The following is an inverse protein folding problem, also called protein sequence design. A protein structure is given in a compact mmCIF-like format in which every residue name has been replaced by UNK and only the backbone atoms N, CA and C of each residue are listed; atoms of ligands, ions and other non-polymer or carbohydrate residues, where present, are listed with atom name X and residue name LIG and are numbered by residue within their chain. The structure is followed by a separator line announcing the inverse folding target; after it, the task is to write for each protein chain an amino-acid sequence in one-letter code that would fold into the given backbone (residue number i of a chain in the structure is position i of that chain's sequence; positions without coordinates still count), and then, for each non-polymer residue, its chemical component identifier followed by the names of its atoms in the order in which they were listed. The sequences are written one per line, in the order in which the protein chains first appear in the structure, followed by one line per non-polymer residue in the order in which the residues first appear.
data_IF_603045491004
#
_entry.id   IF_603045491004
#
_cell.length_a   1.000
_cell.length_b   1.000
_cell.length_c   1.000
_cell.angle_alpha   90.00
_cell.angle_beta   90.00
_cell.angle_gamma   90.00
#
_symmetry.space_group_name_H-M   'P 1'
#
loop_
_entity.id
_entity.type
_entity.pdbx_description
1 polymer ?
#
# COMPACT_ATOMS: atom_id res chain seq x y z
N UNK A 1 -2.56 -8.25 -23.17
CA UNK A 1 -3.68 -8.99 -21.83
C UNK A 1 -3.27 -8.26 -20.41
N UNK A 2 -3.89 -7.76 -20.13
CA UNK A 2 -3.65 -6.95 -18.28
C UNK A 2 -4.36 -7.43 -17.22
N UNK A 3 -5.02 -8.46 -17.39
CA UNK A 3 -5.64 -8.91 -16.13
C UNK A 3 -4.96 -10.05 -15.56
N UNK A 4 -4.38 -9.18 -14.68
CA UNK A 4 -3.64 -9.90 -13.43
C UNK A 4 -3.97 -10.38 -12.34
N UNK A 5 -4.43 -11.56 -12.02
CA UNK A 5 -4.80 -12.96 -11.40
C UNK A 5 -3.29 -13.30 -9.93
N UNK A 6 -3.36 -12.32 -9.04
CA UNK A 6 -2.61 -12.14 -8.07
C UNK A 6 -3.05 -12.75 -6.61
N UNK A 7 -2.35 -12.64 -5.68
CA UNK A 7 -2.63 -12.63 -4.07
C UNK A 7 -3.04 -11.41 -3.72
N UNK A 8 -2.71 -10.39 -4.38
CA UNK A 8 -3.43 -9.06 -4.13
C UNK A 8 -4.22 -8.48 -4.60
N UNK A 9 -5.08 -9.53 -5.18
CA UNK A 9 -6.02 -9.38 -6.26
C UNK A 9 -6.38 -9.38 -7.23
N UNK A 10 -7.70 -8.69 -7.68
CA UNK A 10 -7.74 -9.48 -9.48
C UNK A 10 -7.82 -8.07 -10.10
N UNK A 11 -6.79 -7.62 -11.01
CA UNK A 11 -6.62 -6.73 -11.52
C UNK A 11 -6.32 -6.68 -12.91
N UNK A 12 -7.06 -5.72 -13.41
CA UNK A 12 -6.50 -5.51 -15.07
C UNK A 12 -7.17 -3.91 -15.32
N UNK A 13 -7.16 -3.48 -16.84
CA UNK A 13 -7.90 -2.58 -17.77
C UNK A 13 -9.01 -2.66 -17.78
N UNK A 14 -10.07 -1.87 -17.46
CA UNK A 14 -11.35 -1.25 -17.67
C UNK A 14 -12.09 -2.22 -19.22
N UNK A 15 -12.52 -2.69 -19.60
CA UNK A 15 -13.13 -2.78 -20.77
C UNK A 15 -12.26 -4.20 -21.54
N UNK A 16 -12.32 -4.05 -22.84
CA UNK A 16 -11.76 -5.11 -24.34
C UNK A 16 -12.64 -6.73 -23.77
N UNK A 17 -11.03 -7.68 -23.74
CA UNK A 17 -12.21 -8.93 -23.57
C UNK A 17 -12.29 -10.15 -22.67
N UNK A 18 -13.03 -10.30 -22.52
CA UNK A 18 -13.15 -11.35 -21.19
C UNK A 18 -11.68 -12.15 -20.84
N UNK A 19 -11.50 -12.57 -19.81
CA UNK A 19 -10.09 -13.54 -19.51
C UNK A 19 -8.78 -12.62 -19.74
N UNK A 20 -8.71 -11.30 -21.11
CA UNK A 20 -7.75 -10.63 -21.08
C UNK A 20 -7.31 -9.37 -19.96
N UNK A 21 -8.49 -8.85 -20.27
CA UNK A 21 -8.82 -7.75 -18.92
C UNK A 21 -9.77 -7.53 -18.07
N UNK A 22 -10.52 -6.59 -17.38
CA UNK A 22 -10.80 -6.72 -16.10
C UNK A 22 -12.67 -6.47 -16.83
N UNK A 23 -13.25 -7.46 -17.73
CA UNK A 23 -14.65 -6.91 -17.88
C UNK A 23 -15.70 -7.22 -17.03
N UNK A 24 -17.05 -6.75 -17.07
CA UNK A 24 -18.03 -7.07 -15.83
C UNK A 24 -18.10 -8.57 -15.99
N UNK A 25 -18.23 -9.20 -16.58
CA UNK A 25 -17.78 -10.83 -16.31
C UNK A 25 -16.85 -11.34 -15.74
N UNK A 26 -15.91 -10.93 -15.75
CA UNK A 26 -14.57 -11.08 -14.71
C UNK A 26 -14.77 -10.68 -13.66
N UNK A 27 -15.84 -9.57 -13.31
CA UNK A 27 -15.83 -9.11 -12.19
C UNK A 27 -16.89 -9.82 -11.13
N UNK A 28 -17.98 -10.26 -12.23
CA UNK A 28 -19.07 -11.08 -11.90
C UNK A 28 -18.38 -12.66 -11.06
N UNK A 29 -18.00 -13.39 -11.83
CA UNK A 29 -16.93 -14.48 -11.58
C UNK A 29 -16.16 -14.40 -10.54
N UNK A 30 -15.16 -13.79 -10.01
CA UNK A 30 -13.94 -13.16 -9.29
C UNK A 30 -14.91 -13.05 -8.11
N UNK A 31 -16.04 -12.23 -8.17
CA UNK A 31 -17.20 -11.87 -6.78
C UNK A 31 -17.72 -13.28 -6.73
N UNK A 32 -18.15 -14.30 -7.51
CA UNK A 32 -18.71 -15.26 -7.11
C UNK A 32 -17.91 -16.74 -6.77
N UNK A 33 -16.82 -16.14 -7.36
CA UNK A 33 -15.50 -17.45 -6.96
C UNK A 33 -15.32 -16.86 -5.48
N UNK A 34 -14.83 -15.95 -4.74
CA UNK A 34 -14.40 -15.05 -3.64
C UNK A 34 -15.68 -15.53 -2.32
N UNK A 35 -17.11 -15.20 -2.94
CA UNK A 35 -18.07 -15.43 -2.12
C UNK A 35 -18.24 -17.20 -1.82
N UNK A 36 -17.84 -18.19 -3.00
CA UNK A 36 -18.40 -19.66 -2.70
C UNK A 36 -16.92 -19.57 -1.86
N UNK A 37 -15.81 -19.70 -1.95
CA UNK A 37 -14.95 -20.00 -0.94
C UNK A 37 -15.18 -19.30 0.48
N UNK A 38 -15.31 -18.21 1.09
CA UNK A 38 -15.64 -17.04 1.91
C UNK A 38 -16.94 -18.49 2.40
N UNK A 39 -18.21 -18.82 1.45
CA UNK A 39 -19.24 -19.80 2.83
C UNK A 39 -18.43 -21.35 2.67
N UNK A 40 -17.57 -21.67 2.03
CA UNK A 40 -16.99 -22.85 2.42
C UNK A 40 -15.66 -23.07 3.70
N UNK A 41 -15.41 -21.78 3.63
CA UNK A 41 -13.96 -21.25 5.26
C UNK A 41 -14.91 -21.15 6.22
N UNK A 42 -16.03 -20.43 6.63
CA UNK A 42 -16.95 -19.95 7.80
C UNK A 42 -17.89 -20.80 7.92
N UNK A 43 -18.33 -21.86 6.80
CA UNK A 43 -19.06 -22.83 7.78
C UNK A 43 -20.53 -22.67 7.94
N UNK A 44 -20.77 -21.13 8.46
CA UNK A 44 -21.60 -20.11 9.20
C UNK A 44 -23.01 -20.39 7.73
N UNK A 45 -23.97 -20.10 8.24
CA UNK A 45 -25.57 -19.91 7.20
C UNK A 45 -25.77 -18.45 6.77
N UNK A 46 -25.01 -17.97 7.59
CA UNK A 46 -24.95 -16.28 7.02
C UNK A 46 -23.68 -15.85 6.99
N UNK A 47 -23.37 -15.42 6.32
CA UNK A 47 -21.75 -14.80 5.70
C UNK A 47 -22.31 -13.63 4.98
N UNK A 48 -21.11 -12.56 6.05
CA UNK A 48 -21.43 -10.96 5.49
C UNK A 48 -20.40 -10.58 5.03
N UNK A 49 -19.73 -9.55 4.00
CA UNK A 49 -18.68 -8.95 3.02
C UNK A 49 -19.12 -7.58 3.29
N UNK A 50 -18.43 -6.62 3.68
CA UNK A 50 -17.74 -5.31 3.81
C UNK A 50 -16.87 -4.96 2.13
N UNK A 51 -17.84 -3.97 1.73
CA UNK A 51 -17.55 -3.63 0.57
C UNK A 51 -17.04 -2.19 0.18
N UNK A 52 -15.85 -1.67 -0.26
CA UNK A 52 -15.76 -0.13 -0.19
C UNK A 52 -14.76 -0.05 -1.54
N UNK A 53 -14.82 0.99 -2.16
CA UNK A 53 -14.12 1.44 -3.52
C UNK A 53 -13.28 2.88 -3.13
N UNK A 54 -12.52 3.24 -4.15
CA UNK A 54 -11.73 4.22 -4.31
C UNK A 54 -12.93 5.12 -5.16
N UNK A 55 -12.37 6.75 -6.11
CA UNK A 55 -12.97 7.29 -6.69
C UNK A 55 -13.11 6.76 -8.04
N UNK A 56 -12.28 5.80 -8.55
CA UNK A 56 -12.36 5.34 -9.79
C UNK A 56 -13.79 5.63 -11.06
N UNK A 57 -13.61 6.13 -11.88
CA UNK A 57 -14.61 6.25 -12.61
C UNK A 57 -15.47 5.00 -13.30
N UNK A 58 -14.64 3.58 -12.97
CA UNK A 58 -15.36 2.31 -13.31
C UNK A 58 -15.85 1.64 -12.19
N UNK A 59 -15.51 2.24 -10.85
CA UNK A 59 -15.75 1.82 -9.53
C UNK A 59 -17.11 1.33 -9.06
N UNK A 60 -17.75 2.53 -9.60
CA UNK A 60 -19.70 2.32 -9.28
C UNK A 60 -20.07 1.03 -10.32
N UNK A 61 -19.68 0.97 -11.59
CA UNK A 61 -20.00 -0.27 -12.53
C UNK A 61 -19.49 -1.86 -11.66
N UNK A 62 -18.47 -1.31 -11.27
CA UNK A 62 -18.05 -3.03 -10.77
C UNK A 62 -18.36 -3.06 -9.29
N UNK A 63 -18.53 -2.20 -8.61
CA UNK A 63 -19.37 -2.20 -7.45
C UNK A 63 -20.82 -2.86 -7.41
N UNK A 64 -21.52 -2.21 -8.16
CA UNK A 64 -23.15 -2.90 -8.17
C UNK A 64 -22.71 -4.55 -8.90
N UNK A 65 -21.89 -4.67 -9.81
CA UNK A 65 -21.89 -5.75 -10.46
C UNK A 65 -21.13 -7.08 -8.98
N UNK A 66 -20.53 -7.04 -8.67
CA UNK A 66 -19.74 -7.66 -7.28
C UNK A 66 -20.92 -7.95 -6.18
N UNK A 67 -21.44 -6.35 -5.76
CA UNK A 67 -22.42 -6.60 -4.59
C UNK A 67 -23.62 -7.44 -5.08
N UNK A 68 -23.76 -7.74 -6.23
CA UNK A 68 -25.26 -8.25 -6.60
C UNK A 68 -24.83 -9.74 -6.65
N UNK A 69 -23.64 -9.73 -7.11
CA UNK A 69 -23.13 -10.73 -7.57
C UNK A 69 -23.20 -12.34 -5.66
N UNK A 70 -22.59 -11.47 -4.87
CA UNK A 70 -22.41 -11.90 -3.42
C UNK A 70 -24.03 -11.81 -2.43
N UNK A 71 -24.82 -11.18 -2.82
CA UNK A 71 -26.35 -11.29 -2.76
C UNK A 71 -26.82 -12.34 -3.31
N UNK A 72 -26.38 -12.54 -4.41
CA UNK A 72 -27.23 -13.89 -5.87
C UNK A 72 -26.39 -15.35 -5.10
N UNK A 73 -25.34 -15.09 -4.70
CA UNK A 73 -24.89 -15.87 -3.64
C UNK A 73 -25.16 -16.67 -2.24
N UNK A 74 -26.26 -15.63 -1.89
CA UNK A 74 -26.96 -15.85 -0.21
C UNK A 74 -26.15 -14.81 0.78
N UNK A 75 -25.18 -14.08 0.05
CA UNK A 75 -24.20 -13.57 1.13
C UNK A 75 -24.45 -12.05 1.68
N UNK A 76 -25.21 -11.63 2.63
CA UNK A 76 -25.07 -9.66 3.03
C UNK A 76 -23.94 -9.19 3.37
N UNK A 77 -24.50 -8.23 1.82
CA UNK A 77 -23.56 -6.79 1.89
C UNK A 77 -23.73 -5.93 2.46
N UNK A 78 -22.45 -5.39 3.29
CA UNK A 78 -22.08 -3.91 3.77
C UNK A 78 -21.39 -3.23 2.82
N UNK A 79 -22.44 -1.74 2.45
CA UNK A 79 -21.46 -1.40 1.01
C UNK A 79 -21.33 0.02 2.05
N UNK A 80 -19.70 0.17 2.13
CA UNK A 80 -19.29 1.65 2.98
C UNK A 80 -18.73 2.96 1.66
N UNK A 81 -19.59 2.43 0.54
CA UNK A 81 -19.35 3.39 -0.06
C UNK A 81 -17.76 4.10 -0.69
N UNK A 82 -17.35 5.17 -1.05
CA UNK A 82 -16.24 5.84 -0.81
C UNK A 82 -15.32 5.48 -0.07
N UNK A 83 -14.64 4.80 -0.23
CA UNK A 83 -13.91 4.27 1.23
C UNK A 83 -11.89 4.11 1.02
N UNK A 84 -11.55 4.45 2.06
CA UNK A 84 -10.22 4.09 1.64
C UNK A 84 -9.53 2.48 1.64
N UNK A 85 -8.49 2.09 1.24
CA UNK A 85 -8.19 0.41 1.41
C UNK A 85 -7.99 0.22 2.72
N UNK A 86 -7.07 1.05 3.87
CA UNK A 86 -7.28 0.87 5.31
C UNK A 86 -8.48 0.85 6.04
N UNK A 87 -9.70 1.60 5.24
CA UNK A 87 -11.05 1.71 6.24
C UNK A 87 -11.49 0.58 5.67
N UNK A 88 -11.77 0.12 4.89
CA UNK A 88 -12.51 -1.50 4.30
C UNK A 88 -11.90 -2.21 5.41
N UNK A 89 -10.63 -2.40 5.62
CA UNK A 89 -9.97 -3.25 6.84
C UNK A 89 -10.16 -3.13 7.91
N UNK A 90 -10.37 -2.20 8.65
CA UNK A 90 -10.60 -1.77 9.66
C UNK A 90 -12.30 -2.31 9.97
N UNK A 91 -13.14 -1.55 9.12
CA UNK A 91 -14.74 -1.81 8.95
C UNK A 91 -15.06 -3.79 8.72
N UNK A 92 -13.82 -4.52 8.69
CA UNK A 92 -14.18 -6.08 8.19
C UNK A 92 -14.54 -6.77 9.61
N UNK A 93 -13.32 -6.57 10.75
CA UNK A 93 -13.34 -7.04 11.99
C UNK A 93 -14.36 -5.66 12.68
N UNK A 94 -14.67 -5.05 12.68
CA UNK A 94 -15.96 -4.04 13.33
C UNK A 94 -17.10 -4.70 13.12
N UNK A 95 -17.32 -4.81 11.52
CA UNK A 95 -18.48 -5.74 11.18
C UNK A 95 -18.49 -6.88 11.91
N UNK A 96 -17.82 -7.73 12.34
CA UNK A 96 -17.97 -8.72 12.62
C UNK A 96 -17.91 -9.62 10.96
N UNK A 97 -17.62 -8.97 10.02
CA UNK A 97 -17.73 -9.53 8.54
C UNK A 97 -16.91 -10.61 8.47
N UNK A 98 -17.25 -12.15 7.51
CA UNK A 98 -16.48 -13.22 7.21
C UNK A 98 -15.28 -12.63 6.43
N UNK A 99 -15.02 -11.33 5.50
CA UNK A 99 -14.35 -10.89 4.42
C UNK A 99 -14.70 -9.42 3.95
N UNK A 100 -13.68 -8.89 3.30
CA UNK A 100 -14.25 -7.78 2.27
C UNK A 100 -13.45 -7.71 1.31
N UNK A 101 -14.10 -6.68 0.07
CA UNK A 101 -13.74 -6.59 -1.15
C UNK A 101 -13.93 -5.13 -0.87
N UNK A 102 -12.16 -4.41 -1.29
CA UNK A 102 -12.03 -3.21 -1.75
C UNK A 102 -11.33 -3.18 -3.54
N UNK A 103 -12.34 -1.97 -4.21
CA UNK A 103 -12.52 -2.11 -5.31
C UNK A 103 -11.63 -1.14 -5.72
N UNK A 104 -10.31 -1.11 -6.11
CA UNK A 104 -9.42 -0.10 -6.30
C UNK A 104 -7.87 -0.76 -7.67
N UNK A 105 -7.38 -0.31 -8.57
CA UNK A 105 -6.05 -0.24 -8.40
C UNK A 105 -4.74 0.10 -7.81
N UNK A 106 -5.45 0.81 -6.92
CA UNK A 106 -4.32 2.09 -6.23
C UNK A 106 -3.35 2.92 -7.24
N UNK A 107 -1.81 2.59 -7.27
CA UNK A 107 -1.26 3.78 -8.04
C UNK A 107 -1.66 3.55 -9.20
N UNK A 108 -1.99 2.29 -10.13
CA UNK A 108 -2.08 2.23 -11.33
C UNK A 108 -3.04 3.51 -11.73
N UNK A 109 -3.10 3.82 -12.91
CA UNK A 109 -3.30 4.97 -13.98
C UNK A 109 -5.29 4.40 -13.97
N UNK A 110 -5.71 5.73 -14.62
CA UNK A 110 -7.16 5.47 -14.42
C UNK A 110 -8.22 4.30 -14.88
N UNK A 111 -7.56 4.22 -16.16
CA UNK A 111 -7.63 2.44 -16.63
C UNK A 111 -8.31 1.71 -16.08
N UNK A 112 -7.21 1.42 -15.00
CA UNK A 112 -7.23 0.28 -14.32
C UNK A 112 -8.20 0.33 -12.75
N UNK A 113 -8.87 -1.07 -12.73
CA UNK A 113 -9.29 -1.73 -11.72
C UNK A 113 -8.65 -2.92 -10.87
N UNK A 114 -9.24 -3.12 -9.84
CA UNK A 114 -9.24 -4.01 -9.18
C UNK A 114 -10.12 -4.91 -8.15
N UNK A 115 -10.10 -5.85 -7.76
CA UNK A 115 -11.09 -6.50 -6.48
C UNK A 115 -9.97 -6.93 -5.88
N UNK A 116 -9.48 -6.25 -4.66
CA UNK A 116 -8.50 -6.44 -3.47
C UNK A 116 -9.95 -7.45 -2.75
N UNK A 117 -9.27 -8.82 -1.69
CA UNK A 117 -10.11 -9.48 -1.28
C UNK A 117 -9.03 -9.37 0.04
N UNK A 118 -10.49 -9.53 1.15
CA UNK A 118 -9.80 -9.70 2.54
C UNK A 118 -10.47 -11.00 3.36
N UNK A 119 -9.81 -11.39 4.30
CA UNK A 119 -10.11 -12.29 5.15
C UNK A 119 -10.65 -11.48 6.30
N UNK A 120 -11.19 -12.91 7.19
CA UNK A 120 -12.26 -12.33 8.51
C UNK A 120 -11.71 -11.38 9.05
N UNK A 121 -10.10 -10.78 9.27
CA UNK A 121 -9.15 -9.80 9.70
C UNK A 121 -9.18 -8.61 9.34
N UNK A 122 -9.68 -8.57 8.21
CA UNK A 122 -9.38 -7.17 7.34
C UNK A 122 -8.22 -7.40 6.66
N UNK A 123 -7.62 -8.76 7.05
CA UNK A 123 -6.35 -8.74 6.08
C UNK A 123 -6.39 -9.52 4.33
N UNK A 124 -5.27 -8.48 3.55
CA UNK A 124 -5.55 -9.97 2.32
C UNK A 124 -5.49 -11.47 2.34
N UNK A 125 -6.16 -11.66 1.71
CA UNK A 125 -6.45 -13.37 1.61
C UNK A 125 -4.51 -13.88 1.16
N UNK A 126 -4.40 -15.23 2.27
CA UNK A 126 -2.93 -15.51 1.79
C UNK A 126 -3.05 -16.35 0.34
N UNK A 127 -1.66 -16.82 -0.01
CA UNK A 127 -1.12 -17.19 -0.93
C UNK A 127 -1.89 -18.52 -1.73
N UNK A 128 -1.97 -19.31 -0.41
CA UNK A 128 -3.03 -20.35 -0.52
C UNK A 128 -4.39 -20.15 -1.21
N UNK A 129 -5.35 -19.37 0.21
CA UNK A 129 -6.67 -18.83 -0.17
C UNK A 129 -6.66 -18.05 -1.56
N UNK A 130 -5.15 -17.05 -1.83
CA UNK A 130 -6.11 -16.53 -3.35
C UNK A 130 -5.75 -17.84 -4.51
N UNK A 131 -5.01 -19.18 -4.33
CA UNK A 131 -5.00 -19.95 -5.50
C UNK A 131 -5.92 -20.93 -5.42
N UNK A 132 -7.06 -21.31 -3.88
CA UNK A 132 -8.40 -21.91 -4.13
C UNK A 132 -9.35 -20.91 -4.89
N UNK A 133 -9.47 -19.83 -4.41
CA UNK A 133 -10.39 -18.55 -4.70
C UNK A 133 -10.39 -18.70 -6.89
N UNK A 134 -9.24 -19.03 -7.23
CA UNK A 134 -8.67 -18.82 -8.82
C UNK A 134 -9.15 -20.33 -9.00
N UNK A 135 -9.20 -21.40 -8.29
CA UNK A 135 -9.23 -22.18 -8.67
C UNK A 135 -10.84 -22.57 -8.85
N UNK A 136 -11.50 -22.16 -8.37
CA UNK A 136 -13.08 -21.88 -8.22
C UNK A 136 -13.26 -21.00 -9.28
N UNK A 137 -12.90 -19.93 -9.39
CA UNK A 137 -13.21 -19.23 -10.75
C UNK A 137 -13.05 -19.68 -12.11
N UNK A 138 -12.16 -20.52 -12.18
CA UNK A 138 -11.95 -21.27 -13.46
C UNK A 138 -12.49 -22.44 -13.85
N UNK A 139 -12.99 -23.28 -12.54
CA UNK A 139 -13.99 -24.39 -12.63
C UNK A 139 -15.18 -23.96 -12.56
N UNK A 140 -15.46 -22.72 -12.33
CA UNK A 140 -17.11 -22.31 -12.22
C UNK A 140 -17.38 -23.03 -11.22
N UNK A 141 -16.76 -23.09 -10.16
CA UNK A 141 -17.46 -24.11 -9.30
C UNK A 141 -18.38 -23.34 -7.84
N UNK A 142 -19.35 -22.18 -8.22
CA UNK A 142 -19.82 -21.78 -7.56
C UNK A 142 -22.08 -22.03 -7.97
N UNK A 143 -22.17 -22.00 -6.77
CA UNK A 143 -23.50 -22.01 -7.16
C UNK A 143 -25.00 -20.87 -6.22
N UNK A 144 -25.92 -20.03 -6.56
CA UNK A 144 -26.14 -19.18 -6.31
C UNK A 144 -27.45 -19.79 -5.48
N UNK A 145 -27.87 -18.78 -4.72
CA UNK A 145 -28.89 -18.78 -3.75
C UNK A 145 -30.30 -18.78 -4.53
N UNK A 146 -31.13 -19.67 -3.79
CA UNK A 146 -32.76 -19.53 -4.46
C UNK A 146 -33.62 -18.32 -3.56
N UNK A 147 -34.25 -17.92 -4.83
CA UNK A 147 -34.87 -16.50 -4.10
C UNK A 147 -35.61 -16.02 -2.86
N UNK A 148 -35.58 -17.32 -2.24
CA UNK A 148 -35.97 -16.93 -0.21
C UNK A 148 -34.68 -16.73 0.49
N UNK A 149 -33.80 -17.37 -0.51
CA UNK A 149 -32.13 -17.42 0.29
C UNK A 149 -31.10 -16.30 -0.01
N UNK A 150 -31.52 -15.41 -0.75
CA UNK A 150 -30.65 -14.06 -1.16
C UNK A 150 -30.51 -13.85 0.23
N UNK A 151 -29.22 -12.84 -0.10
CA UNK A 151 -28.44 -11.73 0.81
C UNK A 151 -29.27 -10.00 0.62
N UNK A 152 -28.68 -9.75 1.46
CA UNK A 152 -28.80 -8.02 1.84
C UNK A 152 -27.92 -7.21 1.46
N UNK A 153 -28.54 -6.07 1.42
CA UNK A 153 -27.81 -5.38 1.17
C UNK A 153 -27.89 -4.17 1.95
N UNK A 154 -26.91 -3.73 2.79
CA UNK A 154 -26.95 -2.30 3.72
C UNK A 154 -25.56 -1.62 3.32
N UNK A 155 -26.36 -0.05 3.58
CA UNK A 155 -25.24 1.17 2.95
C UNK A 155 -25.07 1.27 4.47
N UNK A 156 -23.72 1.79 4.59
CA UNK A 156 -23.34 3.10 6.07
C UNK A 156 -21.97 3.41 5.59
N UNK A 157 -22.00 4.91 5.61
CA UNK A 157 -21.10 5.68 5.15
C UNK A 157 -20.19 6.53 6.05
N UNK A 158 -20.33 5.76 7.60
CA UNK A 158 -20.14 6.51 8.66
C UNK A 158 -18.12 5.94 9.12
N UNK A 159 -18.02 4.50 7.73
CA UNK A 159 -16.56 4.03 8.26
C UNK A 159 -15.24 4.80 8.13
N UNK A 160 -15.21 5.58 7.54
CA UNK A 160 -13.93 7.01 7.85
C UNK A 160 -13.92 7.65 8.96
N UNK A 161 -15.40 7.97 9.21
CA UNK A 161 -15.25 8.70 10.82
C UNK A 161 -14.74 7.69 11.62
N UNK A 162 -15.67 6.31 11.59
CA UNK A 162 -15.16 5.34 12.63
C UNK A 162 -13.69 4.62 12.61
N UNK A 163 -13.21 4.57 11.62
CA UNK A 163 -11.69 4.27 11.63
C UNK A 163 -10.93 5.62 12.49
N UNK A 164 -11.38 7.21 11.51
CA UNK A 164 -10.34 8.43 12.07
C UNK A 164 -10.51 8.36 13.96
N UNK A 165 -11.61 7.97 14.61
CA UNK A 165 -12.05 7.50 16.11
C UNK A 165 -11.11 6.55 16.38
N UNK A 166 -10.43 5.75 15.79
CA UNK A 166 -9.75 4.40 16.23
C UNK A 166 -8.46 5.13 16.01
N UNK A 167 -7.92 5.84 14.70
CA UNK A 167 -6.39 6.35 15.00
C UNK A 167 -6.27 7.31 16.33
N UNK A 168 -7.39 8.14 16.42
CA UNK A 168 -7.32 9.00 17.60
C UNK A 168 -7.08 8.64 19.34
N UNK A 169 -7.89 7.30 19.37
CA UNK A 169 -7.58 6.29 20.09
C UNK A 169 -6.06 5.76 20.58
N UNK A 170 -5.38 5.79 19.50
CA UNK A 170 -4.17 5.19 19.94
C UNK A 170 -3.54 5.89 20.89
N UNK A 171 -2.68 5.12 21.60
CA UNK A 171 -1.79 5.94 22.24
C UNK A 171 -0.77 6.45 22.12
N UNK A 172 -0.36 6.63 21.21
CA UNK A 172 0.66 7.38 20.75
C UNK A 172 0.60 8.52 19.30
N UNK A 173 -0.85 8.69 19.28
CA UNK A 173 -1.71 10.05 18.68
C UNK A 173 -1.67 10.79 20.00
N UNK A 174 -1.40 12.29 19.66
CA UNK A 174 -1.63 13.21 20.78
C UNK A 174 -2.20 14.62 19.77
N UNK A 175 -3.55 14.20 20.17
CA UNK A 175 -4.61 15.19 19.24
C UNK A 175 -4.19 16.75 19.95
N UNK A 176 -4.32 16.94 21.27
CA UNK A 176 -4.38 18.13 22.00
C UNK A 176 -3.28 18.87 21.66
N UNK A 177 -1.24 17.88 21.55
CA UNK A 177 -0.35 18.49 21.31
C UNK A 177 -0.34 19.01 20.04
N UNK A 178 -1.18 18.21 18.55
CA UNK A 178 -1.04 18.69 17.29
C UNK A 178 -1.67 19.35 17.66
N UNK A 179 -3.21 20.38 17.94
CA UNK A 179 -3.88 20.93 18.04
C UNK A 179 -3.36 22.46 18.20
N UNK A 180 -2.59 22.55 19.21
CA UNK A 180 -1.73 23.56 19.92
C UNK A 180 -0.70 24.00 18.90
N UNK A 181 -0.14 23.32 17.93
CA UNK A 181 0.80 23.63 16.89
C UNK A 181 0.12 24.81 15.74
N UNK A 182 -1.50 24.53 15.41
CA UNK A 182 -1.74 24.79 14.46
C UNK A 182 -1.33 24.85 13.38
N UNK A 183 -0.94 23.78 13.02
CA UNK A 183 -0.43 23.40 11.59
C UNK A 183 -1.17 23.67 10.44
N UNK A 184 -0.53 23.90 9.42
CA UNK A 184 -1.32 24.50 7.89
C UNK A 184 -0.74 23.77 7.06
N UNK A 185 -1.09 22.83 6.27
CA UNK A 185 -0.78 21.63 5.36
C UNK A 185 -1.82 21.79 4.34
N UNK A 186 -0.68 21.79 3.21
CA UNK A 186 -1.08 21.13 1.78
C UNK A 186 -1.62 19.80 1.47
N UNK A 187 -3.06 19.28 1.15
CA UNK A 187 -3.30 17.82 0.36
C UNK A 187 -3.49 17.45 -0.62
N UNK A 188 -2.66 16.78 -1.20
CA UNK A 188 -2.77 16.50 -2.18
C UNK A 188 -3.58 14.83 -2.56
N UNK A 189 -4.74 14.38 -2.89
CA UNK A 189 -5.30 13.29 -2.68
C UNK A 189 -5.11 12.88 -4.40
N UNK A 190 -5.38 13.47 -5.20
CA UNK A 190 -5.08 12.85 -7.01
C UNK A 190 -6.65 12.80 -7.14
N UNK A 191 -7.81 13.68 -6.81
CA UNK A 191 -8.84 13.55 -7.08
C UNK A 191 -9.53 11.96 -6.53
N UNK A 192 -9.17 11.39 -5.52
CA UNK A 192 -9.62 9.82 -5.03
C UNK A 192 -9.91 10.17 -3.66
N UNK A 193 -10.26 9.19 -2.69
CA UNK A 193 -11.26 8.85 -1.58
C UNK A 193 -10.05 9.38 -0.46
N UNK A 194 -8.54 10.04 -0.63
CA UNK A 194 -7.77 10.28 0.01
C UNK A 194 -8.45 11.99 0.44
N UNK A 195 -9.44 12.49 -0.35
CA UNK A 195 -10.18 13.84 -0.02
C UNK A 195 -10.95 14.13 0.60
N UNK A 196 -11.52 12.61 0.91
CA UNK A 196 -12.15 12.68 2.17
C UNK A 196 -11.84 12.44 3.48
N UNK A 197 -10.91 11.58 3.47
CA UNK A 197 -10.29 10.94 4.11
C UNK A 197 -9.30 11.54 5.43
N UNK A 198 -8.80 12.30 4.63
CA UNK A 198 -6.94 13.05 4.96
C UNK A 198 -7.66 14.53 5.10
N UNK A 199 -8.33 15.63 4.79
CA UNK A 199 -9.07 16.86 5.59
C UNK A 199 -9.50 16.24 6.66
N UNK A 200 -10.77 15.41 6.56
CA UNK A 200 -11.38 15.05 8.01
C UNK A 200 -11.01 14.64 8.76
N UNK A 201 -9.22 13.84 8.66
CA UNK A 201 -8.81 13.86 9.66
C UNK A 201 -7.88 15.03 10.70
N UNK A 202 -7.59 15.92 9.21
CA UNK A 202 -6.96 16.80 9.82
C UNK A 202 -7.78 17.60 10.22
N UNK A 203 -9.10 17.79 9.98
CA UNK A 203 -9.30 19.47 10.18
C UNK A 203 -10.07 18.92 11.98
N UNK A 204 -9.90 17.73 12.20
CA UNK A 204 -10.57 17.14 13.85
C UNK A 204 -9.53 17.53 14.39
N UNK A 205 -8.17 17.11 14.27
CA UNK A 205 -7.25 17.41 14.95
C UNK A 205 -6.76 19.16 14.60
N UNK A 206 -7.84 19.95 14.08
CA UNK A 206 -7.59 21.53 14.49
C UNK A 206 -6.05 21.63 13.33
N UNK A 207 -6.02 21.11 12.56
CA UNK A 207 -5.00 21.96 11.30
C UNK A 207 -5.53 22.52 10.21
N UNK A 208 -5.10 23.31 9.89
CA UNK A 208 -5.74 24.49 8.41
C UNK A 208 -5.43 23.62 7.09
N UNK A 209 -6.38 23.01 6.40
CA UNK A 209 -5.95 21.94 4.89
C UNK A 209 -6.72 23.02 3.94
N UNK A 210 -5.01 23.43 3.23
CA UNK A 210 -5.06 23.35 2.06
C UNK A 210 -6.04 22.53 0.82
N UNK A 211 -6.65 22.29 0.39
CA UNK A 211 -7.37 21.16 -0.48
C UNK A 211 -6.95 21.41 -1.92
N UNK A 212 -5.50 20.34 -2.75
CA UNK A 212 -5.58 20.23 -4.04
C UNK A 212 -5.88 18.64 -4.52
N UNK A 213 -6.52 19.22 -5.61
CA UNK A 213 -6.64 17.43 -6.21
C UNK A 213 -7.59 16.64 -4.81
N UNK A 214 -8.41 16.94 -3.73
CA UNK A 214 -9.06 16.47 -3.19
C UNK A 214 -10.92 16.28 -3.95
N UNK A 215 -11.01 16.95 -4.83
CA UNK A 215 -12.42 15.94 -5.36
C UNK A 215 -12.40 14.46 -5.93
N UNK A 216 -13.29 13.64 -5.14
CA UNK A 216 -13.44 12.23 -5.26
C UNK A 216 -13.65 11.81 -6.75
N UNK A 217 -13.84 12.12 -7.74
CA UNK A 217 -14.30 12.34 -9.14
C UNK A 217 -13.25 11.19 -10.18
N UNK A 218 -12.46 10.70 -9.84
CA UNK A 218 -11.75 9.78 -10.24
C UNK A 218 -10.77 10.37 -11.67
N UNK A 219 -10.46 11.49 -11.69
CA UNK A 219 -10.34 11.97 -12.48
C UNK A 219 -9.13 12.79 -12.17
N UNK A 220 -7.87 11.82 -12.37
CA UNK A 220 -6.35 12.29 -11.78
C UNK A 220 -5.83 12.70 -12.24
N UNK A 221 -5.26 14.09 -12.07
CA UNK A 221 -4.57 15.20 -12.19
C UNK A 221 -2.95 14.95 -12.91
N UNK A 222 -2.84 14.22 -12.06
CA UNK A 222 -0.52 13.33 -12.55
C UNK A 222 -1.39 12.22 -12.34
N UNK A 223 -0.20 11.09 -12.66
CA UNK A 223 -0.17 9.95 -12.35
C UNK A 223 -0.56 10.12 -10.49
N UNK A 224 -1.29 8.48 -10.15
CA UNK A 224 -1.35 8.49 -8.85
C UNK A 224 -0.18 8.07 -8.14
N UNK A 225 0.65 7.51 -8.45
CA UNK A 225 1.68 7.31 -8.00
C UNK A 225 3.07 8.22 -7.40
N UNK A 226 2.87 8.24 -5.96
CA UNK A 226 3.29 9.45 -4.85
C UNK A 226 4.93 9.80 -5.30
N UNK A 227 5.16 9.66 -6.82
CA UNK A 227 6.72 9.87 -6.70
C UNK A 227 7.26 11.48 -7.09
N UNK A 228 8.41 11.57 -6.48
CA UNK A 228 8.73 12.92 -7.14
C UNK A 228 8.79 13.93 -8.48
N UNK A 229 8.75 12.89 -9.60
CA UNK A 229 8.43 13.07 -10.88
C UNK A 229 6.95 13.73 -10.84
N UNK A 230 5.89 13.15 -10.56
CA UNK A 230 4.34 13.70 -10.72
C UNK A 230 3.96 14.75 -9.52
N UNK A 231 5.11 15.04 -8.79
CA UNK A 231 4.34 15.82 -7.09
C UNK A 231 4.77 17.54 -7.49
N UNK A 232 5.16 17.83 -8.79
CA UNK A 232 5.47 19.39 -8.83
C UNK A 232 4.36 20.40 -8.19
N UNK A 233 3.43 20.30 -8.37
CA UNK A 233 2.03 21.06 -8.13
C UNK A 233 1.88 21.19 -6.72
N UNK A 234 2.41 20.06 -5.86
CA UNK A 234 2.40 20.11 -4.53
C UNK A 234 3.41 20.86 -3.78
N UNK A 235 4.65 20.33 -4.70
CA UNK A 235 5.30 21.26 -3.97
C UNK A 235 5.84 22.62 -3.86
N UNK A 236 5.60 22.83 -5.33
CA UNK A 236 4.83 24.73 -5.38
C UNK A 236 4.36 25.34 -4.56
N UNK A 237 2.76 24.37 -4.34
CA UNK A 237 1.96 25.02 -3.97
C UNK A 237 2.27 25.31 -2.29
N UNK A 238 2.82 24.42 -1.68
CA UNK A 238 3.70 24.46 0.04
C UNK A 238 3.96 25.45 0.13
N UNK A 239 4.76 25.71 -1.00
CA UNK A 239 6.05 27.07 -0.66
C UNK A 239 5.01 28.38 -1.03
N UNK A 240 4.15 28.62 -1.97
CA UNK A 240 3.02 29.51 -2.30
C UNK A 240 2.05 30.00 -1.35
N UNK A 241 1.59 28.92 -0.49
CA UNK A 241 0.52 29.12 0.68
C UNK A 241 1.89 29.39 1.85
N UNK A 242 2.93 29.16 1.95
CA UNK A 242 3.47 28.80 3.31
C UNK A 242 3.28 28.25 4.37
N UNK A 243 3.34 26.82 3.94
CA UNK A 243 2.48 26.11 4.58
C UNK A 243 3.48 25.18 5.02
N UNK A 244 3.00 24.50 6.45
CA UNK A 244 4.54 23.80 7.36
C UNK A 244 4.64 22.69 6.27
N UNK A 245 3.98 21.98 5.76
CA UNK A 245 3.95 21.05 5.00
C UNK A 245 3.28 20.36 3.56
N UNK A 246 3.34 19.30 2.82
CA UNK A 246 2.44 18.71 1.91
C UNK A 246 2.18 17.40 2.52
N UNK A 247 1.04 16.86 2.38
CA UNK A 247 0.44 15.33 2.63
C UNK A 247 0.11 15.35 1.29
N UNK A 248 0.52 14.00 0.61
CA UNK A 248 0.43 13.51 -0.52
C UNK A 248 0.18 11.81 -0.34
N UNK A 249 -1.23 11.17 -0.95
CA UNK A 249 -1.65 9.82 -0.89
C UNK A 249 -2.13 9.43 -2.31
N UNK A 250 -1.95 7.91 -2.05
CA UNK A 250 -2.74 7.46 -3.32
C UNK A 250 -3.93 7.51 -3.36
N UNK A 251 -4.67 7.10 -4.78
CA UNK A 251 -6.09 7.10 -4.76
C UNK A 251 -6.95 6.30 -3.51
N UNK A 252 -6.16 5.16 -3.39
CA UNK A 252 -6.95 4.34 -1.94
C UNK A 252 -6.51 4.53 -0.73
N UNK A 253 -5.25 5.09 -0.17
CA UNK A 253 -5.07 5.81 0.45
C UNK A 253 -3.96 4.76 1.77
N UNK A 254 -3.54 3.87 1.16
CA UNK A 254 -2.60 3.09 1.54
C UNK A 254 -1.36 3.38 1.16
N UNK A 255 -0.84 4.70 0.60
CA UNK A 255 0.59 4.74 0.61
C UNK A 255 0.80 6.68 1.21
N UNK A 256 1.38 6.83 1.81
CA UNK A 256 2.01 8.58 2.12
C UNK A 256 2.74 8.89 1.76
N UNK A 257 3.24 9.54 1.34
CA UNK A 257 4.44 10.95 0.81
C UNK A 257 4.13 12.60 1.20
N UNK A 258 5.70 13.04 1.94
CA UNK A 258 5.44 14.39 3.12
C UNK A 258 6.71 14.87 2.18
N UNK A 259 5.96 16.42 1.61
CA UNK A 259 6.34 17.47 0.77
C UNK A 259 7.10 18.59 2.64
N UNK A 260 8.51 18.85 2.45
CA UNK A 260 8.70 19.44 3.38
C UNK A 260 8.82 21.41 2.93
N UNK A 261 8.49 21.66 3.97
CA UNK A 261 8.41 23.42 3.99
C UNK A 261 9.06 24.44 2.93
N UNK A 262 9.76 23.61 2.60
CA UNK A 262 10.63 24.25 1.59
C UNK A 262 10.27 23.54 0.16
N UNK A 263 9.46 22.73 -0.25
CA UNK A 263 8.91 22.18 -1.18
C UNK A 263 9.28 21.05 -1.75
N UNK A 264 10.40 20.90 -1.16
CA UNK A 264 11.40 19.35 -1.22
C UNK A 264 10.68 18.25 -0.93
N UNK A 265 10.60 16.96 -1.79
CA UNK A 265 10.40 15.89 -0.96
C UNK A 265 10.61 15.11 0.30
N UNK A 266 9.82 14.72 1.31
CA UNK A 266 10.42 14.21 2.37
C UNK A 266 11.25 12.84 1.64
N UNK A 267 10.97 12.76 0.89
CA UNK A 267 11.10 10.95 0.49
C UNK A 267 9.72 9.96 0.96
N UNK A 268 9.72 9.40 0.11
CA UNK A 268 8.60 8.12 0.27
C UNK A 268 8.76 7.27 1.02
N UNK A 269 10.10 6.92 1.05
CA UNK A 269 11.00 6.00 1.91
C UNK A 269 10.90 6.32 3.93
N UNK A 270 11.57 7.74 3.27
CA UNK A 270 11.13 8.22 4.87
C UNK A 270 9.98 8.48 5.40
N UNK A 271 9.13 8.24 5.02
CA UNK A 271 7.51 8.21 5.87
C UNK A 271 7.28 7.14 6.67
N UNK A 272 7.76 5.90 6.64
CA UNK A 272 8.09 4.68 7.43
C UNK A 272 8.88 5.43 8.18
N UNK A 273 10.43 5.34 8.08
CA UNK A 273 11.61 6.09 8.93
C UNK A 273 11.26 6.77 9.88
N UNK A 274 10.32 7.64 9.72
CA UNK A 274 9.75 9.16 10.49
C UNK A 274 8.98 8.26 11.33
N UNK A 275 7.89 7.67 11.22
CA UNK A 275 6.82 7.05 12.05
C UNK A 275 7.59 5.78 12.70
N UNK A 276 8.51 5.07 12.25
CA UNK A 276 9.39 4.34 13.14
C UNK A 276 10.51 4.80 14.14
N UNK A 277 10.92 5.75 13.60
CA UNK A 277 11.80 6.61 14.88
C UNK A 277 10.76 7.01 16.26
N UNK A 278 9.69 7.92 15.56
CA UNK A 278 8.58 8.34 17.06
C UNK A 278 8.24 7.24 17.42
N UNK A 279 7.84 5.89 17.00
CA UNK A 279 7.33 4.89 17.69
C UNK A 279 7.86 3.80 18.74
N UNK A 280 9.67 4.21 17.87
CA UNK A 280 10.66 3.19 19.13
C UNK A 280 10.92 4.47 20.16
N UNK A 281 11.07 5.75 19.35
CA UNK A 281 11.21 6.59 20.76
C UNK A 281 10.13 6.32 21.84
N UNK A 282 9.20 5.49 21.90
CA UNK A 282 8.13 5.68 22.89
C UNK A 282 7.90 4.27 23.63
N UNK A 283 8.19 2.93 22.69
CA UNK A 283 8.39 1.85 23.02
C UNK A 283 9.56 1.24 22.18
N UNK A 284 10.23 -0.04 22.97
CA UNK A 284 11.14 -0.95 21.95
C UNK A 284 10.36 -2.30 21.47
N UNK A 285 10.88 -2.26 20.56
CA UNK A 285 10.15 -3.52 19.93
C UNK A 285 10.57 -3.82 18.29
N UNK A 286 10.46 -4.92 17.51
CA UNK A 286 10.97 -5.35 16.25
C UNK A 286 10.82 -4.08 15.17
N UNK A 287 11.10 -4.31 14.12
CA UNK A 287 10.85 -3.26 12.77
C UNK A 287 10.86 -4.03 11.46
N UNK A 288 10.18 -3.90 10.79
CA UNK A 288 10.25 -4.68 9.36
C UNK A 288 9.83 -3.92 8.25
N UNK A 289 10.83 -4.11 7.19
CA UNK A 289 10.49 -3.34 5.76
C UNK A 289 10.66 -4.77 5.14
N UNK A 290 9.91 -4.50 3.70
CA UNK A 290 10.80 -4.93 2.50
C UNK A 290 12.13 -5.15 1.64
N UNK A 291 12.74 -5.88 1.09
CA UNK A 291 13.78 -6.01 0.90
C UNK A 291 14.18 -4.81 -0.32
N UNK A 292 13.45 -3.98 -1.17
CA UNK A 292 13.50 -3.10 -1.71
C UNK A 292 13.19 -1.53 -0.78
N UNK A 293 13.28 -1.55 0.27
CA UNK A 293 12.96 -0.90 1.51
C UNK A 293 14.32 0.09 1.83
N UNK A 294 14.61 1.59 1.93
CA UNK A 294 15.94 2.17 2.03
C UNK A 294 16.46 1.53 3.53
N UNK A 295 17.52 1.13 3.41
CA UNK A 295 18.34 0.66 4.67
C UNK A 295 18.09 1.76 6.10
N UNK A 296 17.76 3.12 5.72
CA UNK A 296 17.57 4.00 7.01
C UNK A 296 16.55 3.53 8.04
N UNK A 297 15.98 2.65 7.59
CA UNK A 297 14.88 2.34 8.78
C UNK A 297 16.31 1.28 9.47
N UNK A 298 16.90 -0.01 8.93
CA UNK A 298 17.40 -0.85 9.34
C UNK A 298 18.17 0.12 10.83
N UNK A 299 19.09 1.39 10.30
CA UNK A 299 19.90 2.09 11.22
C UNK A 299 19.24 3.23 11.94
N UNK A 300 17.83 3.57 12.05
CA UNK A 300 16.72 3.73 13.07
C UNK A 300 16.35 2.39 14.14
N UNK A 301 16.39 1.46 13.54
CA UNK A 301 16.55 -0.22 14.51
C UNK A 301 17.35 0.04 15.24
N UNK A 302 18.70 0.64 14.97
CA UNK A 302 19.92 -0.36 15.45
C UNK A 302 20.40 1.33 16.16
N UNK A 303 20.05 2.34 16.77
CA UNK A 303 19.89 3.56 16.88
C UNK A 303 19.31 2.97 18.02
N UNK A 304 18.12 2.37 18.25
CA UNK A 304 17.05 2.11 19.13
C UNK A 304 17.82 0.96 20.05
N UNK A 305 18.83 0.17 19.68
CA UNK A 305 18.83 -1.23 20.06
C UNK A 305 17.95 -2.42 20.09
N UNK A 306 17.38 -2.40 18.94
CA UNK A 306 16.22 -3.16 18.87
C UNK A 306 16.32 -4.37 17.31
N UNK A 307 15.79 -5.28 16.91
CA UNK A 307 15.72 -6.02 15.48
C UNK A 307 15.02 -5.28 14.63
N UNK A 308 15.52 -5.14 13.20
CA UNK A 308 14.92 -5.30 12.04
C UNK A 308 15.25 -6.39 11.37
N UNK A 309 13.80 -6.81 10.35
CA UNK A 309 13.43 -7.87 9.24
C UNK A 309 13.71 -7.28 8.17
N UNK A 310 13.79 -7.57 7.76
CA UNK A 310 13.64 -7.65 5.71
C UNK A 310 12.25 -9.10 5.45
N UNK A 311 11.49 -8.46 4.47
CA UNK A 311 10.66 -9.21 3.89
C UNK A 311 10.48 -9.29 2.44
N UNK A 312 9.95 -10.48 1.47
CA UNK A 312 10.14 -10.06 0.10
C UNK A 312 9.14 -9.07 0.18
N UNK A 313 8.92 -8.30 -1.03
CA UNK A 313 8.36 -7.13 -1.59
C UNK A 313 6.89 -7.95 -1.93
N UNK A 314 6.28 -7.20 -0.57
CA UNK A 314 4.23 -7.18 -0.71
C UNK A 314 3.87 -7.10 0.74
N UNK A 315 2.59 -6.52 0.41
CA UNK A 315 2.06 -6.06 2.17
C UNK A 315 1.90 -7.15 2.62
N UNK A 316 1.31 -8.81 2.35
CA UNK A 316 1.02 -9.93 2.27
C UNK A 316 2.47 -10.10 3.06
N UNK A 317 3.46 -10.08 2.65
CA UNK A 317 5.05 -10.84 2.99
C UNK A 317 5.03 -9.78 4.56
N UNK A 318 5.30 -8.90 4.16
CA UNK A 318 5.67 -7.61 4.95
C UNK A 318 4.76 -7.96 6.30
N UNK A 319 3.46 -8.02 6.59
CA UNK A 319 2.10 -8.65 7.38
C UNK A 319 3.12 -9.84 8.48
N UNK A 320 2.86 -11.54 7.45
CA UNK A 320 3.52 -12.14 7.94
C UNK A 320 4.84 -12.25 8.47
N UNK A 321 5.61 -11.51 8.02
CA UNK A 321 6.72 -11.24 8.94
C UNK A 321 7.05 -10.12 9.89
N UNK A 322 6.11 -9.44 9.98
CA UNK A 322 5.59 -8.60 11.07
C UNK A 322 4.96 -9.38 12.13
N UNK A 323 4.50 -10.48 11.94
CA UNK A 323 3.73 -10.97 12.56
C UNK A 323 4.99 -12.37 13.91
N UNK A 324 5.52 -13.22 12.40
CA UNK A 324 6.43 -13.86 13.15
C UNK A 324 7.37 -13.43 13.73
N UNK A 325 7.98 -12.25 14.16
CA UNK A 325 8.80 -11.34 14.90
C UNK A 325 8.18 -10.09 15.70
N UNK A 326 7.04 -10.55 15.86
CA UNK A 326 6.10 -9.37 17.21
C UNK A 326 6.68 -7.64 16.70
N UNK A 327 7.01 -7.43 15.40
CA UNK A 327 6.94 -6.22 14.62
C UNK A 327 6.19 -5.01 15.89
N UNK A 328 6.32 -4.06 15.98
CA UNK A 328 5.60 -2.62 16.41
C UNK A 328 4.69 -1.74 15.59
N UNK A 329 6.08 -2.17 14.68
CA UNK A 329 5.56 -1.02 13.17
C UNK A 329 6.77 -1.66 12.26
N UNK A 330 5.80 -1.41 11.36
CA UNK A 330 6.22 -2.10 9.83
C UNK A 330 5.81 -1.16 8.56
N UNK A 331 6.13 -1.81 7.53
CA UNK A 331 5.75 -1.21 6.29
C UNK A 331 6.35 -1.57 5.02
N UNK A 332 6.01 -0.35 4.28
CA UNK A 332 7.43 -0.86 3.12
C UNK A 332 7.49 0.55 2.14
N UNK A 333 8.87 0.58 1.68
CA UNK A 333 9.24 1.65 1.23
C UNK A 333 8.64 3.19 0.02
N UNK A 334 7.45 1.97 -0.07
CA UNK A 334 6.45 3.61 -1.19
C UNK A 334 5.68 3.87 -0.20
N UNK A 335 6.09 4.46 1.12
CA UNK A 335 4.96 5.13 1.68
C UNK A 335 3.95 4.43 2.44
N UNK A 336 4.08 3.13 2.52
CA UNK A 336 3.15 2.39 3.38
C UNK A 336 3.68 1.93 5.01
N UNK A 337 2.63 2.66 5.52
CA UNK A 337 2.89 2.55 6.76
C UNK A 337 2.05 1.01 7.96
N UNK A 338 2.06 0.07 8.40
CA UNK A 338 1.69 -0.95 9.11
C UNK A 338 1.70 -0.45 10.41
N UNK A 339 1.20 -0.23 11.30
CA UNK A 339 0.81 -0.09 12.64
C UNK A 339 -0.26 -1.02 13.70
N UNK A 340 0.49 -2.08 13.89
CA UNK A 340 -0.35 -3.75 14.06
C UNK A 340 -1.41 -2.99 15.40
N UNK A 341 -1.18 -1.97 16.50
CA UNK A 341 -1.89 -1.82 17.71
C UNK A 341 -3.39 -1.03 16.91
N UNK A 342 -2.99 -0.98 15.74
CA UNK A 342 -4.56 -0.21 14.70
C UNK A 342 -4.84 -2.00 14.03
N UNK A 343 -4.39 -2.26 13.45
CA UNK A 343 -4.38 -3.26 12.06
C UNK A 343 -3.42 -3.92 11.21
N UNK A 344 -3.29 -4.47 10.69
CA UNK A 344 -2.31 -5.15 9.86
C UNK A 344 -2.29 -5.00 8.12
N UNK A 345 -2.46 -3.61 7.74
CA UNK A 345 -2.90 -3.22 6.79
C UNK A 345 -1.87 -1.87 6.52
N UNK A 346 -1.59 -1.46 5.35
CA UNK A 346 -0.41 -0.05 4.82
C UNK A 346 -1.81 0.92 5.22
N UNK A 347 -1.62 1.96 6.11
CA UNK A 347 -2.57 2.80 6.33
C UNK A 347 -1.68 4.59 6.37
N UNK A 348 -2.33 4.95 5.48
CA UNK A 348 -1.72 6.50 5.13
C UNK A 348 -2.60 7.66 6.60
N UNK A 349 -3.68 7.06 6.93
CA UNK A 349 -4.45 7.88 7.95
C UNK A 349 -3.90 7.35 9.65
N UNK A 350 -3.56 6.64 9.77
CA UNK A 350 -2.36 6.30 11.22
C UNK A 350 -0.94 6.88 10.70
N UNK A 351 0.03 6.86 9.84
CA UNK A 351 1.33 7.72 9.34
C UNK A 351 0.76 9.19 9.17
N UNK A 352 -0.60 9.70 8.88
CA UNK A 352 -0.64 11.43 9.11
C UNK A 352 -0.29 11.71 10.54
N UNK A 353 -1.31 10.69 11.52
CA UNK A 353 -1.42 10.76 12.44
C UNK A 353 0.11 10.91 13.83
N UNK A 354 0.70 9.81 13.48
CA UNK A 354 1.77 9.59 13.78
C UNK A 354 2.86 10.34 13.58
N UNK A 355 3.26 11.23 12.35
CA UNK A 355 3.95 11.96 11.77
C UNK A 355 3.50 13.15 12.53
N UNK A 356 2.17 13.73 12.27
CA UNK A 356 1.44 14.79 13.24
C UNK A 356 2.05 15.21 14.77
N UNK A 357 2.06 14.18 15.31
CA UNK A 357 2.36 13.72 16.85
C UNK A 357 3.81 13.69 16.77
N UNK A 358 4.51 13.38 16.09
CA UNK A 358 6.15 13.30 16.30
C UNK A 358 6.22 15.23 15.45
N UNK A 359 5.92 15.69 15.43
CA UNK A 359 6.28 16.87 14.88
C UNK A 359 5.90 17.59 16.28
N UNK A 360 4.89 17.66 16.45
CA UNK A 360 3.63 18.63 17.65
C UNK A 360 4.83 18.00 18.98
N UNK A 361 5.58 17.16 19.21
CA UNK A 361 6.49 16.75 20.57
C UNK A 361 7.73 17.50 20.24
N UNK A 362 8.48 16.84 18.86
CA UNK A 362 9.75 17.35 18.54
C UNK A 362 10.53 18.88 18.93
N UNK A 363 8.89 19.68 17.77
CA UNK A 363 9.10 20.80 17.18
C UNK A 363 10.15 20.94 15.74
N UNK A 364 10.07 21.84 15.50
CA UNK A 364 10.99 21.99 14.12
C UNK A 364 10.22 22.10 12.63
N UNK A 365 11.38 22.11 11.67
CA UNK A 365 10.13 21.96 10.43
C UNK A 365 10.75 21.07 9.86
N UNK A 366 9.38 20.27 9.09
CA UNK A 366 9.74 19.13 7.98
C UNK A 366 10.88 19.21 7.14
N UNK A 367 11.85 19.92 6.50
CA UNK A 367 13.29 20.45 6.16
C UNK A 367 14.11 19.86 7.28
N UNK A 368 13.87 20.04 8.53
CA UNK A 368 14.94 19.91 9.55
C UNK A 368 14.30 18.64 10.29
N UNK A 369 13.50 18.34 9.95
CA UNK A 369 13.23 16.66 10.51
C UNK A 369 14.10 15.86 9.17
N UNK A 370 13.90 15.99 8.18
CA UNK A 370 14.03 15.35 6.85
C UNK A 370 15.98 15.47 7.62
N UNK A 371 16.52 16.30 7.36
CA UNK A 371 18.62 16.27 7.28
C UNK A 371 18.66 15.76 9.19
N UNK A 372 17.83 15.41 9.77
CA UNK A 372 18.27 14.88 10.83
C UNK A 372 18.57 12.97 10.91
N UNK A 373 18.00 12.65 9.60
CA UNK A 373 18.10 10.88 8.97
C UNK A 373 18.84 10.73 8.29
N UNK A 374 19.55 9.69 8.04
CA UNK A 374 20.59 9.64 6.93
C UNK A 374 20.25 10.08 5.39
N UNK A 375 21.37 10.46 4.87
CA UNK A 375 20.66 10.33 4.10
C UNK A 375 21.15 9.22 2.32
N UNK A 376 20.28 8.57 2.05
CA UNK A 376 20.16 7.33 1.21
C UNK A 376 19.54 7.65 0.20
N UNK A 377 19.81 7.28 -1.40
CA UNK A 377 19.59 7.54 -2.48
C UNK A 377 19.51 6.61 -3.39
N UNK A 378 18.34 6.43 -4.04
CA UNK A 378 17.62 5.20 -5.03
C UNK A 378 17.75 5.29 -6.20
N UNK A 379 17.78 4.24 -6.96
CA UNK A 379 17.84 4.25 -8.34
C UNK A 379 17.09 3.21 -8.95
N UNK A 380 16.48 2.96 -9.94
CA UNK A 380 15.40 2.30 -9.81
C UNK A 380 15.23 1.88 -10.93
N UNK A 381 15.72 0.43 -11.81
CA UNK A 381 16.01 0.09 -12.80
C UNK A 381 15.29 -0.75 -13.35
N UNK A 382 15.57 -1.19 -14.84
CA UNK A 382 15.04 -2.58 -14.88
C UNK A 382 15.83 -3.08 -16.80
N UNK A 383 15.54 -3.82 -17.03
CA UNK A 383 16.45 -4.60 -17.73
C UNK A 383 15.30 -5.45 -18.63
N UNK A 384 14.77 -5.32 -19.47
CA UNK A 384 13.67 -6.37 -20.78
C UNK A 384 15.09 -7.56 -20.92
N UNK A 385 14.10 -8.72 -20.84
CA UNK A 385 14.66 -9.97 -21.36
C UNK A 385 13.78 -10.61 -22.55
N UNK A 386 14.34 -11.09 -23.51
CA UNK A 386 13.91 -12.58 -25.01
C UNK A 386 13.49 -13.14 -23.97
N UNK A 387 12.00 -13.88 -24.51
CA UNK A 387 11.41 -15.06 -23.90
C UNK A 387 12.46 -16.38 -23.78
N UNK A 388 13.39 -16.25 -24.38
CA UNK A 388 14.10 -17.41 -24.45
C UNK A 388 15.36 -17.72 -23.63
N UNK A 389 15.32 -16.10 -22.47
CA UNK A 389 16.19 -15.92 -21.73
C UNK A 389 15.58 -16.18 -19.90
N UNK A 390 16.03 -17.81 -19.53
CA UNK A 390 15.79 -17.70 -17.96
C UNK A 390 16.18 -16.56 -17.18
N UNK A 391 15.63 -15.61 -16.20
CA UNK A 391 16.04 -14.90 -15.56
C UNK A 391 16.73 -15.66 -13.81
N UNK A 392 16.27 -16.72 -13.80
CA UNK A 392 16.61 -17.67 -12.48
C UNK A 392 18.46 -17.92 -13.03
N UNK A 393 18.54 -18.48 -13.60
CA UNK A 393 19.91 -18.76 -14.53
C UNK A 393 20.88 -17.53 -14.16
N UNK A 394 20.44 -16.18 -14.32
CA UNK A 394 20.79 -15.09 -14.34
C UNK A 394 21.02 -14.92 -12.73
N UNK A 395 19.87 -14.66 -12.66
CA UNK A 395 20.05 -14.58 -10.64
C UNK A 395 21.02 -14.97 -9.85
N UNK A 396 21.00 -16.77 -10.21
CA UNK A 396 21.64 -17.39 -9.64
C UNK A 396 23.45 -17.27 -10.07
N UNK A 397 24.02 -16.97 -11.17
CA UNK A 397 25.24 -16.33 -11.66
C UNK A 397 25.50 -15.02 -10.63
N UNK A 398 24.80 -14.13 -10.89
CA UNK A 398 24.77 -13.16 -9.98
C UNK A 398 25.24 -13.25 -8.36
N UNK A 399 24.55 -14.39 -7.49
CA UNK A 399 24.55 -14.93 -6.80
C UNK A 399 25.81 -15.46 -6.24
N UNK A 400 26.24 -16.26 -7.56
CA UNK A 400 27.61 -17.11 -7.17
C UNK A 400 28.96 -16.06 -7.04
N UNK A 401 28.86 -14.90 -8.58
CA UNK A 401 29.86 -13.98 -8.03
C UNK A 401 29.86 -13.63 -7.04
N UNK A 402 28.77 -13.40 -6.39
CA UNK A 402 29.07 -12.28 -5.34
C UNK A 402 28.84 -12.92 -4.04
N UNK A 403 29.14 -14.23 -4.03
CA UNK A 403 28.61 -15.39 -2.49
C UNK A 403 29.46 -14.63 -1.08
N UNK A 404 30.72 -13.88 -1.74
CA UNK A 404 31.51 -12.92 -0.92
C UNK A 404 30.95 -12.04 0.06
N UNK A 405 29.87 -11.53 -1.01
CA UNK A 405 29.33 -10.72 0.01
C UNK A 405 28.18 -11.25 0.66
N UNK A 406 27.31 -10.05 1.74
CA UNK A 406 26.33 -10.59 2.56
C UNK A 406 24.79 -10.56 1.29
N UNK A 407 24.56 -11.53 1.31
CA UNK A 407 23.20 -11.80 0.14
C UNK A 407 21.88 -12.51 0.48
N UNK A 408 20.69 -12.13 0.32
CA UNK A 408 19.44 -12.59 1.09
C UNK A 408 18.61 -12.83 -0.84
N UNK A 409 18.56 -14.06 -1.00
CA UNK A 409 16.96 -14.59 -2.18
C UNK A 409 15.78 -14.58 -1.10
N UNK A 410 15.20 -14.18 -0.65
CA UNK A 410 13.77 -14.48 -0.47
C UNK A 410 13.09 -14.08 -1.52
N UNK A 411 13.17 -12.71 -2.07
CA UNK A 411 12.58 -12.18 -3.22
C UNK A 411 13.90 -12.26 -4.53
N UNK A 412 14.27 -13.31 -4.95
CA UNK A 412 15.27 -12.61 -6.11
C UNK A 412 16.45 -12.61 -4.91
N UNK A 413 17.12 -11.27 -5.90
CA UNK A 413 18.53 -11.69 -4.79
C UNK A 413 18.81 -10.35 -5.32
N UNK A 414 19.22 -10.04 -3.29
CA UNK A 414 19.86 -8.76 -2.91
C UNK A 414 20.89 -8.89 -2.16
N UNK A 415 22.20 -8.12 -2.58
CA UNK A 415 23.37 -8.44 -2.44
C UNK A 415 23.66 -6.45 -1.72
N UNK A 416 23.99 -6.96 -0.31
CA UNK A 416 24.49 -5.63 0.65
C UNK A 416 26.06 -5.59 0.97
N UNK A 417 26.23 -4.32 0.64
CA UNK A 417 27.29 -3.82 0.75
C UNK A 417 27.44 -2.97 1.61
N UNK A 418 29.03 -2.50 2.14
CA UNK A 418 29.01 -1.89 3.14
C UNK A 418 28.21 -0.49 3.26
N UNK A 419 28.42 0.78 2.20
CA UNK A 419 27.53 1.67 2.02
C UNK A 419 26.20 1.77 1.09
N UNK A 420 25.91 0.53 0.40
CA UNK A 420 24.94 0.48 -0.44
C UNK A 420 24.40 -1.14 -0.48
N UNK A 421 23.27 -1.00 -1.72
CA UNK A 421 23.04 -2.40 -1.80
C UNK A 421 22.25 -2.19 -3.22
N UNK A 422 22.34 -3.58 -3.91
CA UNK A 422 21.48 -4.13 -4.88
C UNK A 422 20.24 -4.89 -5.23
N UNK A 423 18.95 -5.28 -5.70
CA UNK A 423 17.99 -5.94 -5.44
C UNK A 423 17.60 -6.26 -7.02
N UNK A 424 17.76 -7.12 -7.13
CA UNK A 424 17.73 -7.79 -8.63
C UNK A 424 16.22 -8.57 -8.63
N UNK A 425 15.13 -8.18 -8.68
CA UNK A 425 13.69 -9.15 -8.34
C UNK A 425 13.50 -9.30 -10.47
N UNK A 426 12.83 -10.30 -11.01
CA UNK A 426 12.28 -11.34 -11.95
C UNK A 426 10.90 -10.73 -11.48
N UNK A 427 10.33 -9.97 -12.72
CA UNK A 427 8.58 -9.28 -12.76
C UNK A 427 7.87 -10.59 -12.90
N UNK A 428 6.94 -11.01 -12.44
CA UNK A 428 5.81 -11.98 -12.43
C UNK A 428 4.99 -11.59 -13.66
N UNK A 429 5.26 -10.47 -14.59
CA UNK A 429 3.92 -10.42 -14.95
C UNK A 429 4.65 -9.79 -16.42
N UNK A 430 5.79 -9.42 -16.95
CA UNK A 430 7.13 -9.28 -17.87
C UNK A 430 8.27 -9.63 -17.64
N UNK A 431 8.76 -9.83 -19.01
CA UNK A 431 9.81 -10.73 -18.95
C UNK A 431 10.65 -9.42 -18.94
N UNK A 432 11.11 -8.63 -17.21
CA UNK A 432 12.21 -7.67 -16.70
C UNK A 432 12.87 -8.68 -15.78
N UNK A 433 13.58 -7.89 -15.25
CA UNK A 433 14.37 -7.67 -14.29
C UNK A 433 14.30 -6.59 -13.69
N UNK A 434 13.85 -6.68 -12.41
CA UNK A 434 14.34 -4.92 -11.98
C UNK A 434 15.36 -4.98 -11.21
N UNK A 435 15.84 -3.55 -11.61
CA UNK A 435 17.33 -3.45 -10.70
C UNK A 435 17.35 -2.20 -9.70
N UNK A 436 17.38 -2.52 -8.46
CA UNK A 436 16.91 -1.39 -7.33
C UNK A 436 18.36 -1.12 -6.86
N UNK A 437 18.68 0.17 -6.80
CA UNK A 437 19.71 0.05 -5.79
C UNK A 437 19.89 1.17 -5.03
N UNK A 438 20.76 1.12 -3.69
CA UNK A 438 20.52 2.25 -2.88
C UNK A 438 22.16 2.82 -2.56
N UNK A 439 22.15 4.14 -2.39
CA UNK A 439 23.72 4.23 -2.08
C UNK A 439 23.52 5.78 -1.08
N UNK A 440 24.77 6.52 -1.03
CA UNK A 440 25.09 7.42 0.11
C UNK A 440 24.70 8.96 -0.68
N UNK A 441 24.75 8.27 -2.44
CA UNK A 441 24.93 9.80 -3.24
C UNK A 441 23.88 9.21 -4.36
N UNK A 442 23.05 10.23 -4.60
CA UNK A 442 22.67 9.95 -6.35
C UNK A 442 23.52 9.28 -7.35
N UNK A 443 24.63 9.84 -7.71
CA UNK A 443 25.70 9.20 -8.61
C UNK A 443 26.18 7.87 -7.96
N UNK A 444 26.45 7.50 -7.23
CA UNK A 444 26.38 6.15 -6.65
C UNK A 444 25.86 5.27 -6.36
N UNK A 445 24.81 5.27 -6.16
CA UNK A 445 23.29 4.40 -6.51
C UNK A 445 23.39 4.04 -8.35
N UNK A 446 23.06 5.45 -8.94
CA UNK A 446 23.15 5.31 -10.83
C UNK A 446 24.32 4.23 -11.05
N UNK A 447 25.28 4.96 -10.92
CA UNK A 447 26.50 3.95 -11.08
C UNK A 447 26.69 2.49 -10.38
N UNK A 448 26.39 2.16 -9.68
CA UNK A 448 26.08 0.90 -9.21
C UNK A 448 24.79 0.23 -10.04
N UNK A 449 23.62 0.64 -9.71
CA UNK A 449 22.41 0.15 -11.29
C UNK A 449 23.40 0.01 -12.42
N UNK A 450 24.02 0.71 -13.08
CA UNK A 450 24.61 0.98 -14.50
C UNK A 450 25.69 -0.35 -14.53
N UNK A 451 26.17 -0.53 -13.42
CA UNK A 451 27.46 -1.66 -13.38
C UNK A 451 26.46 -3.33 -12.94
N UNK A 452 25.57 -3.18 -12.47
CA UNK A 452 24.25 -4.30 -12.29
C UNK A 452 23.66 -4.57 -13.50
N UNK A 453 23.87 -3.60 -14.75
CA UNK A 453 22.87 -3.58 -16.00
C UNK A 453 23.63 -4.49 -16.59
N UNK A 454 24.88 -3.74 -16.75
CA UNK A 454 26.57 -4.21 -17.71
C UNK A 454 26.56 -5.64 -17.19
N UNK A 455 26.58 -5.59 -15.73
CA UNK A 455 27.15 -7.21 -15.60
C UNK A 455 26.03 -8.40 -15.94
N UNK A 456 24.79 -8.15 -15.96
CA UNK A 456 23.74 -8.57 -16.29
C UNK A 456 23.47 -9.28 -17.92
N UNK A 457 23.51 -8.32 -18.66
CA UNK A 457 23.89 -8.11 -20.21
C UNK A 457 25.04 -8.85 -20.48
N UNK A 458 25.88 -9.05 -19.84
CA UNK A 458 27.29 -10.30 -20.07
C UNK A 458 26.94 -11.43 -19.79
N UNK A 459 25.80 -11.33 -19.20
CA UNK A 459 25.19 -13.07 -19.43
C UNK A 459 24.04 -13.40 -20.26
N UNK A 460 23.54 -12.26 -20.97
CA UNK A 460 22.52 -12.84 -21.57
C UNK A 460 23.04 -12.75 -23.01
#
# INVERSE_FOLDING_TARGET
MSLIKSISGIRGTIGGKVDENLTPIDAVKFAAAYGSWLKGQSGKEHVKVVIGRDARISGEMIQNLVQYTLIGLGIDVVNIGLSTTPTVEVAVPLEKADGGIILTASHNPKEWNALKLLNDKGEFVSDQDGKAILRIAQENDFSFATVDHLGKLTHDDRYIDLHIEKVFALPLVTPEAIQKKKFRVVVDAVNSTGGIAIPRLLERLGVEVIKLYCEPNGHFPHNPEPLKEHLGDICKKVVEEKADFGIVVDPDVDRLAFITDQGEMFGEEYTLVACADYVLSKAKGNVVSNLSSSRALRDIAQKYGVTYSAAAVGEVNVVTEMKRVEAIIGGEGNGGIIYPELHYGRDALVGVALFLSLLAERGGSVQQLRENYPAYFMSKNKIQLTEQINPDLILKAMEQKYAHEQTTTIDGLKIDFADSWVHLRKSNTEPIIRIYTEGKGQKEADALAQRFIEEMRALI
#
